data_IF_158358463985
#
_entry.id   IF_158358463985
#
_cell.length_a   1.000
_cell.length_b   1.000
_cell.length_c   1.000
_cell.angle_alpha   90.00
_cell.angle_beta   90.00
_cell.angle_gamma   90.00
#
_symmetry.space_group_name_H-M   'P 1'
#
loop_
_entity.id
_entity.type
_entity.pdbx_description
1 polymer ?
#
# COMPACT_ATOMS: atom_id res chain seq x y z
N UNK A 1 19.33 7.05 -9.34
CA UNK A 1 19.20 5.51 -8.83
C UNK A 1 18.24 5.12 -9.57
N UNK A 2 18.01 2.95 -9.76
CA UNK A 2 16.84 2.63 -10.21
C UNK A 2 15.81 1.98 -9.18
N UNK A 3 14.51 2.19 -9.95
CA UNK A 3 13.67 1.58 -8.97
C UNK A 3 13.46 -0.33 -8.92
N UNK A 4 14.01 -0.47 -7.88
CA UNK A 4 14.58 -2.29 -7.39
C UNK A 4 13.45 -3.14 -6.65
N UNK A 5 12.87 -2.03 -5.67
CA UNK A 5 12.71 -2.63 -4.54
C UNK A 5 11.26 -1.67 -4.41
N UNK A 6 9.88 -2.27 -4.35
CA UNK A 6 8.81 -1.30 -3.45
C UNK A 6 7.83 -2.79 -3.15
N UNK A 7 6.73 -2.07 -2.60
CA UNK A 7 5.70 -2.26 -1.82
C UNK A 7 4.17 -1.29 -2.16
N UNK A 8 3.04 -2.31 -2.47
CA UNK A 8 2.18 -2.08 -2.91
C UNK A 8 1.09 -2.63 -1.65
N UNK A 9 0.76 -1.72 -0.72
CA UNK A 9 -0.53 -2.00 0.37
C UNK A 9 -1.83 -1.78 -0.22
N UNK A 10 -2.95 -2.76 -0.55
CA UNK A 10 -4.36 -2.41 -0.55
C UNK A 10 -5.42 -3.73 0.10
N UNK A 11 -6.27 -2.33 0.17
CA UNK A 11 -7.72 -2.92 0.90
C UNK A 11 -8.33 -4.40 0.25
N UNK A 12 -8.65 -5.37 0.87
CA UNK A 12 -9.81 -6.39 -0.06
C UNK A 12 -10.44 -6.99 1.02
N UNK A 13 -12.09 -7.54 0.74
CA UNK A 13 -12.81 -8.36 1.63
C UNK A 13 -11.65 -9.14 2.04
N UNK A 14 -11.58 -9.58 3.15
CA UNK A 14 -11.19 -11.47 3.48
C UNK A 14 -9.81 -11.48 3.82
N UNK A 15 -9.14 -10.06 3.46
CA UNK A 15 -8.04 -9.84 3.19
C UNK A 15 -7.28 -10.09 4.76
N UNK A 16 -6.09 -10.56 4.77
CA UNK A 16 -5.03 -10.61 5.71
C UNK A 16 -3.56 -10.59 5.78
N UNK A 17 -2.90 -9.40 6.30
CA UNK A 17 -1.55 -9.24 5.63
C UNK A 17 -0.58 -10.26 6.18
N UNK A 18 -1.07 -11.15 6.77
CA UNK A 18 -0.11 -12.28 7.34
C UNK A 18 0.22 -13.37 6.45
N UNK A 19 -1.32 -13.38 5.31
CA UNK A 19 -1.15 -14.70 4.97
C UNK A 19 -0.96 -13.82 3.43
N UNK A 20 -1.97 -12.66 2.56
CA UNK A 20 -1.92 -12.57 1.65
C UNK A 20 -0.66 -11.39 1.51
N UNK A 21 0.53 -11.97 1.46
CA UNK A 21 1.60 -11.52 0.63
C UNK A 21 2.28 -12.18 -0.52
N UNK A 22 2.28 -11.39 -1.90
CA UNK A 22 2.47 -11.68 -2.77
C UNK A 22 4.11 -11.06 -3.31
N UNK A 23 5.02 -11.86 -3.72
CA UNK A 23 6.32 -11.34 -4.59
C UNK A 23 6.01 -11.12 -6.16
N UNK A 24 6.38 -10.50 -6.20
CA UNK A 24 6.67 -10.46 -7.82
C UNK A 24 7.93 -10.15 -7.79
N UNK A 25 8.66 -10.99 -8.52
CA UNK A 25 10.91 -10.72 -8.67
C UNK A 25 10.64 -10.83 -10.40
N UNK A 26 10.93 -9.81 -11.19
CA UNK A 26 11.27 -9.57 -12.25
C UNK A 26 12.95 -10.01 -12.93
N UNK A 27 13.37 -10.33 -11.85
CA UNK A 27 14.90 -9.97 -11.93
C UNK A 27 15.39 -8.57 -11.69
N UNK A 28 14.64 -7.65 -12.50
CA UNK A 28 15.15 -6.44 -12.55
C UNK A 28 14.38 -5.55 -10.95
N UNK A 29 13.46 -5.98 -10.64
CA UNK A 29 13.07 -5.44 -9.95
C UNK A 29 12.11 -6.18 -9.16
N UNK A 30 12.29 -6.25 -7.80
CA UNK A 30 11.22 -7.13 -6.84
C UNK A 30 9.50 -6.08 -6.15
N UNK A 31 8.90 -6.48 -6.00
CA UNK A 31 7.76 -5.69 -5.48
C UNK A 31 6.50 -6.85 -4.57
N UNK A 32 6.42 -5.93 -3.59
CA UNK A 32 5.76 -6.94 -2.74
C UNK A 32 4.41 -6.32 -2.40
N UNK A 33 3.14 -6.97 -2.96
CA UNK A 33 1.89 -6.78 -2.36
C UNK A 33 1.20 -7.37 -1.54
N UNK A 34 0.91 -6.35 -0.54
CA UNK A 34 0.09 -6.98 0.71
C UNK A 34 -1.20 -6.56 0.95
N UNK A 35 -2.09 -7.50 1.37
CA UNK A 35 -3.28 -7.67 1.09
C UNK A 35 -4.36 -7.34 3.11
N UNK A 36 -4.91 -6.76 2.95
CA UNK A 36 -5.52 -6.47 4.10
C UNK A 36 -7.25 -6.40 4.24
N UNK A 37 -7.95 -6.40 5.01
CA UNK A 37 -9.49 -6.24 5.50
C UNK A 37 -9.68 -4.95 5.67
N UNK A 38 -8.82 -4.02 5.95
CA UNK A 38 -8.48 -2.38 6.76
C UNK A 38 -7.94 -1.80 6.66
N UNK A 39 -8.03 -0.81 6.34
CA UNK A 39 -6.54 0.54 6.60
C UNK A 39 -6.31 0.69 7.65
N UNK A 40 -6.40 0.13 8.72
CA UNK A 40 -6.08 0.21 10.15
C UNK A 40 -4.68 -0.70 10.13
N UNK A 41 -4.57 -1.79 9.38
CA UNK A 41 -3.88 -2.81 9.60
C UNK A 41 -2.40 -1.99 8.73
N UNK A 42 -2.63 -0.97 7.69
CA UNK A 42 -1.48 -0.59 7.09
C UNK A 42 -0.08 -0.21 7.26
N UNK A 43 -0.25 0.52 8.72
CA UNK A 43 0.48 0.53 9.59
C UNK A 43 1.98 -0.26 9.96
N UNK A 44 1.75 -1.48 10.37
CA UNK A 44 2.39 -2.40 10.76
C UNK A 44 2.58 -3.24 9.29
N UNK A 45 1.64 -3.40 8.18
CA UNK A 45 1.97 -3.81 7.09
C UNK A 45 3.24 -3.30 6.24
N UNK A 46 3.04 -1.94 6.70
CA UNK A 46 4.23 -0.83 6.02
C UNK A 46 5.62 -1.17 6.88
N UNK A 47 5.72 -1.07 8.14
CA UNK A 47 7.08 -1.17 8.80
C UNK A 47 7.51 -2.52 8.43
N UNK A 48 6.57 -3.44 7.62
CA UNK A 48 7.45 -5.23 7.62
C UNK A 48 8.03 -4.52 6.30
N UNK A 49 7.57 -4.15 5.62
CA UNK A 49 7.87 -3.45 4.29
C UNK A 49 9.21 -2.82 4.60
N UNK A 50 9.28 -2.10 4.90
CA UNK A 50 10.61 -1.51 5.26
C UNK A 50 11.56 -2.34 5.86
N UNK A 51 11.44 -2.89 7.08
CA UNK A 51 12.46 -3.92 7.52
C UNK A 51 12.91 -5.04 7.44
N UNK A 52 11.76 -5.77 6.45
CA UNK A 52 12.26 -6.70 6.15
C UNK A 52 12.40 -7.32 4.64
N UNK A 53 11.51 -6.23 3.61
CA UNK A 53 11.62 -6.34 2.45
C UNK A 53 12.46 -5.06 1.39
N UNK A 54 13.15 -4.35 2.71
CA UNK A 54 13.71 -2.94 1.47
C UNK A 54 13.67 -2.07 0.82
N UNK A 55 12.05 -2.27 0.91
CA UNK A 55 11.37 -1.32 0.21
C UNK A 55 11.95 0.27 -0.10
N UNK A 56 11.85 0.67 -1.38
CA UNK A 56 12.51 1.99 -2.40
C UNK A 56 11.58 2.92 -1.96
N UNK A 57 9.91 2.27 -1.81
CA UNK A 57 8.94 3.17 -1.61
C UNK A 57 7.54 2.51 -1.03
N UNK A 58 6.27 2.95 -1.15
CA UNK A 58 5.12 2.12 -0.66
C UNK A 58 4.10 3.11 -1.58
N UNK A 59 2.94 2.19 -2.23
CA UNK A 59 2.10 3.02 -2.68
C UNK A 59 0.81 2.22 -2.34
N UNK A 60 -0.01 3.12 -2.32
CA UNK A 60 -1.58 2.79 -1.38
C UNK A 60 -2.28 2.47 -2.30
N UNK A 61 -3.28 1.59 -2.43
CA UNK A 61 -4.88 1.53 -3.11
C UNK A 61 -5.49 2.87 -3.20
N UNK A 62 -6.64 2.91 -3.56
CA UNK A 62 -7.07 3.90 -2.66
C UNK A 62 -8.55 3.97 -1.32
N UNK A 63 -8.13 2.81 -1.13
CA UNK A 63 -8.40 2.41 0.02
C UNK A 63 -8.75 2.96 1.13
N UNK A 64 -7.29 3.47 1.29
CA UNK A 64 -6.08 3.80 2.21
C UNK A 64 -7.11 5.62 2.79
N UNK A 65 -6.99 6.58 1.30
CA UNK A 65 -7.22 7.74 1.69
C UNK A 65 -6.19 8.92 2.66
N UNK A 66 -6.47 9.77 2.49
CA UNK A 66 -5.52 10.86 3.05
C UNK A 66 -4.87 10.60 4.85
N UNK A 67 -5.67 10.07 5.55
CA UNK A 67 -5.31 9.94 7.00
C UNK A 67 -5.09 8.63 7.24
N UNK A 68 -5.41 7.79 6.70
CA UNK A 68 -4.38 6.33 6.52
C UNK A 68 -2.75 6.38 5.83
N UNK A 69 -2.66 7.50 4.98
CA UNK A 69 -1.77 7.36 4.00
C UNK A 69 -0.46 8.17 5.18
N UNK A 70 -1.27 9.45 5.80
CA UNK A 70 -0.51 10.32 6.78
C UNK A 70 0.04 9.16 7.82
N UNK A 71 -0.54 8.07 8.76
CA UNK A 71 -0.45 7.28 9.95
C UNK A 71 1.06 6.17 9.41
N UNK A 72 0.72 6.16 7.87
CA UNK A 72 1.40 5.21 7.36
C UNK A 72 3.05 6.06 7.70
N UNK A 73 2.94 7.23 7.07
CA UNK A 73 4.35 8.10 7.18
C UNK A 73 4.38 7.70 8.50
N UNK A 74 3.93 7.93 9.41
CA UNK A 74 4.35 8.51 10.32
C UNK A 74 4.57 6.76 11.43
N UNK A 75 4.26 6.01 11.22
CA UNK A 75 4.90 4.25 11.47
C UNK A 75 5.60 4.34 10.95
N UNK A 76 6.49 4.32 9.93
CA UNK A 76 7.89 4.42 9.07
C UNK A 76 8.58 5.05 9.37
N UNK A 77 8.37 6.72 10.20
CA UNK A 77 9.32 7.39 10.67
C UNK A 77 9.63 8.28 9.10
N UNK A 78 8.83 8.23 8.22
CA UNK A 78 9.20 9.03 6.49
C UNK A 78 10.42 8.34 6.04
N UNK A 79 10.71 7.25 6.50
CA UNK A 79 12.25 6.55 6.06
C UNK A 79 12.17 5.91 4.13
N UNK A 80 10.70 5.80 3.82
CA UNK A 80 10.43 6.23 2.20
C UNK A 80 9.28 6.66 2.23
N UNK A 81 9.33 7.19 0.44
CA UNK A 81 8.53 7.98 0.11
C UNK A 81 6.50 7.24 0.01
N UNK A 82 5.61 7.63 0.43
CA UNK A 82 4.52 6.76 0.47
C UNK A 82 3.32 7.69 -0.33
N UNK A 83 3.16 7.21 -1.81
CA UNK A 83 1.90 7.76 -2.17
C UNK A 83 0.55 6.82 -2.61
N UNK A 84 -0.72 7.68 -2.70
CA UNK A 84 -1.97 7.10 -3.05
C UNK A 84 -2.68 6.99 -4.08
N UNK A 85 -3.18 6.22 -4.34
CA UNK A 85 -4.25 6.03 -5.36
C UNK A 85 -5.25 6.91 -4.98
N UNK A 86 -5.51 7.99 -6.21
CA UNK A 86 -6.86 9.37 -6.08
C UNK A 86 -7.17 9.25 -7.54
N UNK A 87 -9.06 9.50 -7.49
CA UNK A 87 -9.52 9.16 -8.26
C UNK A 87 -10.28 10.75 -8.48
N UNK A 88 -9.90 11.07 -9.79
CA UNK A 88 -10.51 12.48 -10.27
C UNK A 88 -11.97 12.71 -10.51
N UNK A 89 -12.51 13.53 -10.61
CA UNK A 89 -14.20 14.02 -10.68
C UNK A 89 -14.65 13.20 -10.89
N UNK A 90 -13.92 12.93 -12.47
CA UNK A 90 -15.21 11.89 -13.63
C UNK A 90 -15.60 10.59 -12.73
N UNK A 91 -14.53 10.19 -12.07
CA UNK A 91 -14.73 9.17 -11.38
C UNK A 91 -15.30 8.70 -10.06
N UNK A 92 -16.04 9.82 -9.44
CA UNK A 92 -16.14 9.93 -7.94
C UNK A 92 -17.78 9.23 -8.21
N UNK A 93 -18.49 9.50 -8.81
CA UNK A 93 -19.85 8.74 -9.07
C UNK A 93 -19.73 7.46 -9.15
N UNK A 94 -19.29 6.87 -9.70
CA UNK A 94 -18.47 5.37 -10.28
C UNK A 94 -18.00 4.54 -8.99
N UNK A 95 -16.96 5.46 -8.55
CA UNK A 95 -16.26 4.95 -7.29
C UNK A 95 -17.77 4.72 -5.86
N UNK A 96 -17.93 6.40 -5.79
CA UNK A 96 -19.33 5.67 -4.78
C UNK A 96 -20.17 4.93 -4.62
N UNK A 97 -20.74 4.29 -6.36
CA UNK A 97 -21.85 3.57 -6.47
C UNK A 97 -21.13 1.80 -5.98
N UNK A 98 -19.58 1.87 -6.33
CA UNK A 98 -19.16 0.34 -5.88
C UNK A 98 -19.10 0.43 -4.49
N UNK A 99 -18.78 1.32 -3.39
CA UNK A 99 -18.59 1.62 -2.13
C UNK A 99 -19.32 1.83 -0.80
N UNK A 100 -21.07 2.13 -2.11
CA UNK A 100 -22.13 2.36 -1.05
C UNK A 100 -22.60 1.75 -0.92
#
# INVERSE_FOLDING_TARGET
MALTHWGFLYTAAGADPERDVTVVDTGSCRTVLVGMARPEQGADAAKKLVEQHDVQLIELCGGFGPTWTAQILDAIEYRVPVGAVAYGPESVDGVHAIFS
#
